data_IF_588236135486
#
_entry.id   IF_588236135486
#
_cell.length_a   1.000
_cell.length_b   1.000
_cell.length_c   1.000
_cell.angle_alpha   90.00
_cell.angle_beta   90.00
_cell.angle_gamma   90.00
#
_symmetry.space_group_name_H-M   'P 1'
#
loop_
_entity.id
_entity.type
_entity.pdbx_description
1 polymer ?
#
# COMPACT_ATOMS: atom_id res chain seq x y z
N UNK A 1 51.13 -30.46 7.21
CA UNK A 1 50.08 -29.34 6.97
C UNK A 1 50.56 -28.83 5.98
N UNK A 2 50.16 -28.32 4.53
CA UNK A 2 50.15 -27.04 4.19
C UNK A 2 50.68 -26.03 4.58
N UNK A 3 51.11 -25.40 3.76
CA UNK A 3 52.27 -23.91 4.41
C UNK A 3 51.16 -23.21 3.87
N UNK A 4 49.69 -23.03 3.26
CA UNK A 4 48.44 -22.32 2.71
C UNK A 4 47.42 -22.67 3.19
N UNK A 5 46.61 -21.99 4.01
CA UNK A 5 45.20 -22.18 4.36
C UNK A 5 44.33 -21.65 2.81
N UNK A 6 43.38 -23.14 3.13
CA UNK A 6 42.87 -23.10 1.75
C UNK A 6 41.20 -23.56 2.63
N UNK A 7 40.70 -22.28 2.98
CA UNK A 7 39.26 -22.49 2.99
C UNK A 7 38.20 -23.64 2.12
N UNK A 8 38.41 -24.14 1.03
CA UNK A 8 37.73 -24.68 0.22
C UNK A 8 37.43 -26.09 0.23
N UNK A 9 38.80 -26.60 0.79
CA UNK A 9 39.28 -28.03 1.38
C UNK A 9 38.70 -28.32 3.16
N UNK A 10 38.19 -27.19 3.67
CA UNK A 10 37.92 -27.64 5.21
C UNK A 10 36.12 -26.88 5.04
N UNK A 11 35.96 -25.99 4.13
CA UNK A 11 34.32 -25.73 4.90
C UNK A 11 33.11 -26.29 4.43
N UNK A 12 33.81 -26.82 3.05
CA UNK A 12 32.16 -27.88 2.80
C UNK A 12 32.26 -29.08 3.08
N UNK A 13 33.34 -29.74 3.55
CA UNK A 13 33.45 -31.06 3.97
C UNK A 13 32.57 -31.24 5.73
N UNK A 14 33.11 -30.02 6.33
CA UNK A 14 32.86 -29.57 7.56
C UNK A 14 31.15 -29.50 7.94
N UNK A 15 30.56 -28.40 7.03
CA UNK A 15 29.51 -28.30 6.86
C UNK A 15 28.36 -29.46 6.86
N UNK A 16 28.92 -30.75 5.65
CA UNK A 16 27.91 -31.56 5.94
C UNK A 16 28.21 -32.40 6.54
N UNK A 17 29.32 -32.48 7.33
CA UNK A 17 29.78 -33.30 8.65
C UNK A 17 28.78 -32.92 9.78
N UNK A 18 28.49 -31.62 9.94
CA UNK A 18 27.70 -30.75 11.19
C UNK A 18 26.68 -30.55 10.93
N UNK A 19 26.17 -30.98 9.69
CA UNK A 19 24.52 -31.29 8.99
C UNK A 19 24.12 -32.81 9.42
N UNK A 20 24.84 -33.36 8.90
CA UNK A 20 24.72 -34.84 8.65
C UNK A 20 24.21 -35.43 10.54
N UNK A 21 25.11 -34.76 10.99
CA UNK A 21 25.39 -35.19 12.57
C UNK A 21 23.72 -34.31 13.54
N UNK A 22 23.30 -33.73 12.92
CA UNK A 22 22.41 -32.72 13.48
C UNK A 22 22.97 -31.90 14.35
N UNK A 23 23.82 -31.34 14.19
CA UNK A 23 24.41 -30.56 15.33
C UNK A 23 23.90 -29.01 15.85
N UNK A 24 22.78 -29.03 14.70
CA UNK A 24 22.19 -27.24 14.72
C UNK A 24 20.78 -27.64 15.46
N UNK A 25 20.70 -28.87 15.79
CA UNK A 25 19.23 -29.28 16.48
C UNK A 25 19.49 -28.29 17.71
N UNK A 26 18.05 -28.25 18.04
CA UNK A 26 17.80 -27.95 19.81
C UNK A 26 17.63 -29.14 20.85
N UNK A 27 18.56 -28.94 21.48
CA UNK A 27 19.25 -30.28 22.53
C UNK A 27 17.85 -30.53 22.89
N UNK A 28 16.83 -29.86 23.25
CA UNK A 28 15.33 -30.64 23.85
C UNK A 28 15.38 -30.92 25.55
N UNK A 29 16.51 -30.61 26.14
CA UNK A 29 16.49 -30.26 27.41
C UNK A 29 16.07 -29.08 27.83
N UNK A 30 14.55 -28.74 28.60
CA UNK A 30 14.11 -28.11 29.40
C UNK A 30 14.52 -27.82 30.61
N UNK A 31 15.75 -27.93 30.97
CA UNK A 31 16.19 -27.51 31.98
C UNK A 31 17.11 -26.52 31.72
N UNK A 32 17.76 -26.46 30.38
CA UNK A 32 18.75 -25.34 30.27
C UNK A 32 17.78 -24.28 29.74
N UNK A 33 17.95 -23.23 29.93
CA UNK A 33 17.30 -21.83 29.27
C UNK A 33 17.48 -21.85 28.00
N UNK A 34 16.68 -21.31 27.36
CA UNK A 34 16.15 -21.74 25.98
C UNK A 34 16.93 -20.15 24.62
N UNK A 35 16.84 -19.73 23.95
CA UNK A 35 17.37 -19.07 23.40
C UNK A 35 16.83 -19.14 21.46
N UNK A 36 16.19 -18.40 21.49
CA UNK A 36 15.37 -18.71 19.89
C UNK A 36 15.49 -17.18 18.72
N UNK A 37 16.27 -17.40 17.60
CA UNK A 37 16.39 -16.18 16.87
C UNK A 37 15.15 -16.88 15.56
N UNK A 38 14.05 -16.20 15.30
CA UNK A 38 13.87 -16.41 13.73
C UNK A 38 14.33 -15.81 12.66
N UNK A 39 14.80 -16.47 11.52
CA UNK A 39 15.19 -15.87 10.46
C UNK A 39 14.35 -15.13 10.07
N UNK A 40 14.52 -13.47 9.40
CA UNK A 40 13.90 -13.05 8.50
C UNK A 40 13.81 -13.72 7.20
N UNK A 41 12.68 -14.37 7.09
CA UNK A 41 13.28 -15.35 6.01
C UNK A 41 12.81 -14.68 4.31
N UNK A 42 14.21 -14.93 3.55
CA UNK A 42 14.25 -14.31 2.72
C UNK A 42 13.18 -14.78 1.50
N UNK A 43 13.11 -13.74 0.65
CA UNK A 43 11.98 -13.81 -0.22
C UNK A 43 12.41 -14.70 -0.99
N UNK A 44 12.06 -15.88 -2.09
CA UNK A 44 11.83 -16.77 -2.95
C UNK A 44 11.58 -15.49 -4.81
N UNK A 45 12.46 -14.53 -4.54
CA UNK A 45 12.39 -13.92 -5.49
C UNK A 45 13.94 -13.51 -6.31
N UNK A 46 14.42 -14.99 -5.99
CA UNK A 46 15.97 -15.15 -7.06
C UNK A 46 17.11 -15.27 -5.63
N UNK A 47 18.16 -14.50 -5.60
CA UNK A 47 19.32 -15.64 -4.77
C UNK A 47 19.75 -14.27 -3.69
N UNK A 48 20.34 -14.81 -2.57
CA UNK A 48 20.52 -14.45 -1.40
C UNK A 48 21.99 -13.25 -1.86
N UNK A 49 21.78 -12.10 -1.71
CA UNK A 49 22.73 -10.72 -1.81
C UNK A 49 23.71 -10.32 -0.18
N UNK A 50 24.47 -9.59 -0.52
CA UNK A 50 25.73 -9.20 0.42
C UNK A 50 24.94 -9.21 2.35
N UNK A 51 24.04 -8.14 1.84
CA UNK A 51 22.46 -7.93 3.14
C UNK A 51 22.20 -9.13 3.57
N UNK A 52 21.98 -10.46 3.25
CA UNK A 52 21.75 -11.61 3.78
C UNK A 52 22.73 -12.26 4.33
N UNK A 53 24.01 -11.71 3.80
CA UNK A 53 24.68 -12.32 4.55
C UNK A 53 25.28 -11.61 5.65
N UNK A 54 25.12 -10.53 5.92
CA UNK A 54 25.46 -9.42 6.88
C UNK A 54 24.59 -10.13 8.05
N UNK A 55 23.16 -10.09 7.75
CA UNK A 55 22.27 -10.16 8.40
C UNK A 55 22.05 -11.73 9.57
N UNK A 56 22.34 -12.33 8.58
CA UNK A 56 22.44 -13.96 8.59
C UNK A 56 23.85 -14.56 9.98
N UNK A 57 24.96 -13.80 9.39
CA UNK A 57 26.42 -14.11 10.10
C UNK A 57 26.50 -13.30 11.79
N UNK A 58 25.47 -12.24 11.78
CA UNK A 58 25.55 -11.46 13.50
C UNK A 58 24.15 -12.82 14.24
N UNK A 59 23.17 -13.16 13.51
CA UNK A 59 22.63 -13.83 13.95
C UNK A 59 22.89 -15.38 14.54
N UNK A 60 23.64 -15.97 13.13
CA UNK A 60 24.07 -17.09 13.40
C UNK A 60 25.72 -17.34 14.90
N UNK A 61 25.85 -15.97 14.67
CA UNK A 61 26.96 -15.73 15.60
C UNK A 61 26.75 -15.72 17.56
N UNK A 62 25.41 -15.00 17.44
CA UNK A 62 24.25 -15.34 18.76
C UNK A 62 24.44 -16.43 18.68
N UNK A 63 23.58 -16.87 18.15
CA UNK A 63 23.31 -18.64 18.16
C UNK A 63 24.01 -19.51 18.72
N UNK A 64 25.39 -19.36 17.96
CA UNK A 64 26.57 -20.68 18.38
C UNK A 64 26.82 -19.93 19.67
N UNK A 65 27.14 -18.63 19.94
CA UNK A 65 27.32 -18.73 21.03
C UNK A 65 27.08 -18.73 21.92
N UNK A 66 25.45 -18.40 22.26
CA UNK A 66 24.33 -19.10 23.23
C UNK A 66 24.37 -20.80 23.07
N UNK A 67 24.33 -21.48 22.31
CA UNK A 67 24.66 -22.63 22.18
C UNK A 67 25.99 -23.30 22.84
N UNK A 68 26.97 -22.72 22.91
CA UNK A 68 28.27 -23.10 23.37
C UNK A 68 28.36 -22.67 24.91
N UNK A 69 27.04 -21.95 25.33
CA UNK A 69 26.88 -21.52 26.63
C UNK A 69 26.21 -22.38 27.71
N UNK A 70 25.69 -23.48 26.53
CA UNK A 70 24.87 -24.65 26.98
C UNK A 70 23.21 -24.41 26.97
N UNK A 71 22.49 -23.17 26.16
CA UNK A 71 21.55 -23.10 25.89
C UNK A 71 20.68 -23.53 24.71
N UNK A 72 19.36 -24.01 25.15
CA UNK A 72 18.67 -24.78 24.30
C UNK A 72 18.41 -23.77 23.12
N UNK A 73 19.24 -23.88 22.04
CA UNK A 73 19.26 -22.68 21.10
C UNK A 73 18.03 -23.41 19.95
N UNK A 74 17.57 -22.18 19.05
CA UNK A 74 16.79 -22.96 18.09
C UNK A 74 16.79 -21.52 16.95
N UNK A 75 17.59 -21.65 15.79
CA UNK A 75 17.59 -20.67 15.11
C UNK A 75 16.25 -21.14 13.99
N UNK A 76 15.24 -20.76 14.20
CA UNK A 76 14.34 -21.25 13.32
C UNK A 76 14.38 -20.70 11.73
N UNK A 77 14.68 -21.59 10.77
CA UNK A 77 14.40 -21.31 9.04
C UNK A 77 13.73 -21.11 8.55
N UNK A 78 13.34 -19.96 7.59
CA UNK A 78 12.23 -20.33 6.41
C UNK A 78 12.71 -19.24 5.46
N UNK A 79 11.70 -19.42 4.28
CA UNK A 79 11.84 -18.65 3.03
C UNK A 79 10.24 -18.04 2.86
N UNK A 80 10.10 -16.93 2.69
CA UNK A 80 8.70 -16.17 2.19
C UNK A 80 8.26 -16.20 0.29
N UNK A 81 7.10 -16.98 0.63
CA UNK A 81 6.23 -16.52 -1.03
C UNK A 81 6.30 -15.14 -1.52
N UNK A 82 6.50 -14.02 -0.77
CA UNK A 82 6.79 -12.63 -1.29
C UNK A 82 5.56 -12.17 -2.21
N UNK A 83 4.49 -13.38 -1.96
CA UNK A 83 3.22 -12.53 -2.89
C UNK A 83 3.65 -12.15 -4.51
N UNK A 84 3.26 -10.86 -4.36
CA UNK A 84 3.53 -10.48 -5.50
C UNK A 84 4.44 -9.97 -5.96
N UNK A 85 6.02 -10.15 -5.48
CA UNK A 85 7.22 -10.09 -5.63
C UNK A 85 7.51 -11.18 -6.78
N UNK A 86 7.35 -12.16 -6.10
CA UNK A 86 7.30 -13.67 -6.73
C UNK A 86 6.63 -13.52 -8.12
N UNK A 87 5.01 -12.94 -7.88
CA UNK A 87 4.18 -13.38 -9.04
C UNK A 87 4.80 -12.62 -10.56
N UNK A 88 5.20 -11.19 -9.91
CA UNK A 88 6.65 -10.26 -11.04
C UNK A 88 7.61 -10.73 -11.49
N UNK A 89 8.20 -11.58 -10.85
CA UNK A 89 9.79 -12.18 -11.27
C UNK A 89 8.94 -13.46 -12.01
N UNK A 90 8.24 -14.02 -11.71
CA UNK A 90 7.53 -15.30 -12.48
C UNK A 90 6.93 -14.49 -14.07
N UNK A 91 6.61 -13.59 -14.02
CA UNK A 91 5.40 -13.07 -15.23
C UNK A 91 6.28 -12.37 -15.61
N UNK A 92 8.16 -11.36 -15.25
CA UNK A 92 8.68 -11.19 -16.17
C UNK A 92 10.08 -12.29 -16.90
N UNK A 93 10.25 -13.50 -16.37
CA UNK A 93 10.75 -14.51 -16.55
C UNK A 93 10.20 -15.23 -17.68
N UNK A 94 8.52 -15.64 -17.95
CA UNK A 94 7.89 -15.96 -18.69
C UNK A 94 7.52 -15.22 -19.71
N UNK A 95 7.44 -13.75 -19.54
CA UNK A 95 7.61 -12.76 -20.87
C UNK A 95 8.60 -12.80 -21.79
N UNK A 96 9.86 -13.09 -20.85
CA UNK A 96 11.17 -12.72 -21.61
C UNK A 96 12.04 -14.62 -22.09
N UNK A 97 11.19 -15.61 -21.66
CA UNK A 97 11.93 -17.12 -21.98
C UNK A 97 10.83 -17.25 -23.41
N UNK A 98 9.07 -17.12 -23.10
CA UNK A 98 7.98 -17.58 -23.81
C UNK A 98 7.09 -16.83 -24.89
N UNK A 99 7.41 -14.82 -24.68
CA UNK A 99 6.55 -14.21 -25.34
C UNK A 99 5.23 -14.34 -24.52
N UNK A 100 5.27 -14.92 -23.41
CA UNK A 100 3.80 -15.06 -22.80
C UNK A 100 3.48 -14.31 -21.83
N UNK A 101 1.69 -14.27 -21.10
CA UNK A 101 1.44 -13.30 -20.00
C UNK A 101 0.43 -14.38 -19.15
N UNK A 102 0.76 -13.81 -17.77
CA UNK A 102 -0.11 -14.72 -17.08
C UNK A 102 -1.55 -14.96 -17.68
N UNK A 103 -1.88 -14.14 -18.32
CA UNK A 103 -3.54 -14.39 -18.59
C UNK A 103 -3.60 -15.69 -19.88
N UNK A 104 -2.55 -16.18 -20.42
CA UNK A 104 -2.30 -16.77 -21.48
C UNK A 104 -2.27 -18.44 -20.63
N UNK A 105 -2.13 -18.43 -19.60
CA UNK A 105 -1.90 -19.71 -18.55
C UNK A 105 -3.12 -19.81 -18.10
N UNK A 106 -3.74 -18.74 -17.47
CA UNK A 106 -4.89 -18.83 -16.67
C UNK A 106 -4.45 -19.13 -15.26
N UNK A 107 -5.51 -18.77 -14.36
CA UNK A 107 -5.30 -19.09 -12.63
C UNK A 107 -4.40 -20.13 -12.20
N UNK A 108 -4.92 -21.71 -12.25
CA UNK A 108 -4.44 -22.69 -11.46
C UNK A 108 -2.61 -23.24 -12.84
N UNK A 109 -2.31 -22.78 -14.17
CA UNK A 109 -1.49 -23.42 -14.25
C UNK A 109 -0.16 -22.12 -13.77
N UNK A 110 -0.28 -20.98 -14.20
CA UNK A 110 0.00 -19.79 -13.06
C UNK A 110 0.57 -20.07 -12.29
N UNK A 111 -0.45 -20.56 -11.38
CA UNK A 111 0.32 -21.19 -9.70
C UNK A 111 1.17 -22.19 -9.91
N UNK A 112 0.86 -22.78 -10.79
CA UNK A 112 2.05 -24.02 -10.52
C UNK A 112 3.67 -23.45 -11.24
N UNK A 113 3.44 -22.79 -12.09
CA UNK A 113 4.75 -21.97 -13.19
C UNK A 113 5.35 -21.22 -11.19
N UNK A 114 4.58 -20.83 -10.54
CA UNK A 114 5.00 -19.94 -9.22
C UNK A 114 5.64 -21.17 -8.11
N UNK A 115 4.96 -22.38 -8.09
CA UNK A 115 5.60 -23.79 -7.32
C UNK A 115 6.95 -23.80 -8.05
N UNK A 116 6.97 -24.24 -9.52
CA UNK A 116 7.97 -24.13 -10.42
C UNK A 116 9.39 -23.53 -9.94
N UNK A 117 8.89 -22.17 -9.93
CA UNK A 117 10.22 -21.02 -9.62
C UNK A 117 10.45 -20.88 -8.12
N UNK A 118 9.82 -21.50 -6.92
CA UNK A 118 9.53 -21.54 -5.91
C UNK A 118 10.53 -22.46 -5.69
N UNK A 119 10.70 -23.91 -6.42
CA UNK A 119 11.28 -24.67 -6.01
C UNK A 119 12.92 -24.60 -6.94
N UNK A 120 13.18 -24.25 -7.62
CA UNK A 120 14.49 -22.99 -8.46
C UNK A 120 15.03 -22.18 -7.08
N UNK A 121 14.33 -20.91 -6.63
CA UNK A 121 15.16 -19.96 -6.23
C UNK A 121 15.11 -20.55 -4.50
N UNK A 122 13.90 -21.68 -3.80
CA UNK A 122 14.09 -21.61 -2.33
C UNK A 122 15.56 -23.13 -3.00
N UNK A 123 15.67 -23.38 -3.50
CA UNK A 123 16.96 -24.28 -3.53
C UNK A 123 18.15 -23.97 -3.82
N UNK A 124 18.25 -22.27 -4.41
CA UNK A 124 19.27 -21.76 -4.54
C UNK A 124 19.44 -21.10 -3.03
N UNK A 125 18.42 -20.42 -2.63
CA UNK A 125 19.08 -19.93 -0.93
C UNK A 125 19.38 -20.82 -0.28
N UNK A 126 18.77 -21.74 0.11
CA UNK A 126 18.92 -22.85 0.95
C UNK A 126 20.71 -23.39 0.59
N UNK A 127 21.06 -23.71 -0.31
CA UNK A 127 22.43 -23.83 -1.04
C UNK A 127 23.41 -22.72 -0.52
N UNK A 128 23.14 -21.16 -0.65
CA UNK A 128 23.98 -20.28 -0.03
C UNK A 128 23.89 -19.97 1.21
N UNK A 129 23.01 -20.59 2.22
CA UNK A 129 23.14 -20.41 3.68
C UNK A 129 23.97 -21.66 3.59
N UNK A 130 24.10 -22.83 3.26
CA UNK A 130 24.65 -23.53 4.12
C UNK A 130 26.39 -23.43 3.59
N UNK A 131 26.23 -23.02 2.51
CA UNK A 131 27.81 -22.01 1.94
C UNK A 131 28.10 -21.05 3.06
N UNK A 132 27.51 -20.31 3.70
CA UNK A 132 27.93 -19.46 4.61
C UNK A 132 28.07 -19.93 5.88
N UNK A 133 27.88 -21.40 5.72
CA UNK A 133 27.96 -21.91 7.40
C UNK A 133 27.00 -21.78 8.56
N UNK A 134 25.91 -21.09 7.72
CA UNK A 134 24.84 -21.06 8.55
C UNK A 134 24.49 -21.90 9.57
N UNK A 135 24.42 -22.28 11.34
CA UNK A 135 24.02 -23.24 12.02
C UNK A 135 22.25 -23.09 12.30
N UNK A 136 21.64 -23.28 11.50
CA UNK A 136 20.28 -23.50 11.48
C UNK A 136 19.64 -24.66 11.43
N UNK A 137 18.48 -25.52 12.24
CA UNK A 137 17.63 -26.57 11.85
C UNK A 137 16.93 -27.07 10.49
N UNK A 138 17.55 -27.20 9.72
CA UNK A 138 17.02 -27.43 8.20
C UNK A 138 15.59 -28.38 8.21
N UNK A 139 15.71 -29.48 9.41
CA UNK A 139 14.68 -30.16 9.22
C UNK A 139 13.57 -29.73 10.26
N UNK A 140 13.23 -28.33 10.09
CA UNK A 140 12.43 -27.39 10.33
C UNK A 140 12.37 -26.37 9.83
N UNK A 141 12.57 -26.28 8.65
CA UNK A 141 12.81 -25.32 7.59
C UNK A 141 11.03 -24.99 6.99
N UNK A 142 10.30 -23.39 7.20
CA UNK A 142 9.27 -23.41 7.06
C UNK A 142 9.44 -23.04 5.39
N UNK A 143 7.94 -22.40 4.97
CA UNK A 143 7.86 -21.78 3.58
C UNK A 143 6.51 -21.12 4.22
N UNK A 144 6.62 -19.72 4.35
CA UNK A 144 4.94 -19.09 4.43
C UNK A 144 3.71 -19.82 4.07
N UNK A 145 3.77 -20.31 2.54
CA UNK A 145 2.88 -20.95 2.10
C UNK A 145 2.88 -22.93 2.12
N UNK A 146 3.85 -22.72 3.19
CA UNK A 146 3.71 -24.56 3.62
C UNK A 146 2.13 -24.69 3.99
N UNK A 147 1.95 -25.56 4.59
CA UNK A 147 0.19 -26.31 5.58
C UNK A 147 0.46 -25.78 6.52
N UNK A 148 1.42 -25.77 7.63
CA UNK A 148 1.39 -25.08 8.69
C UNK A 148 1.26 -23.81 8.76
N UNK A 149 2.04 -23.04 8.65
CA UNK A 149 1.72 -21.83 8.34
C UNK A 149 0.57 -20.86 7.92
N UNK A 150 0.20 -21.55 6.66
CA UNK A 150 -1.42 -21.53 6.14
C UNK A 150 -2.16 -21.40 6.59
N UNK A 151 -2.29 -22.80 7.62
CA UNK A 151 -3.27 -22.66 8.81
C UNK A 151 -3.13 -22.03 10.22
N UNK A 152 -2.34 -21.84 10.71
CA UNK A 152 -1.99 -20.53 11.29
C UNK A 152 -2.40 -18.80 10.84
N UNK A 153 -2.50 -18.82 9.75
CA UNK A 153 -2.75 -17.64 9.39
C UNK A 153 -4.43 -17.61 9.49
N UNK A 154 -4.73 -18.72 8.81
CA UNK A 154 -6.61 -19.28 8.71
C UNK A 154 -6.91 -18.69 10.49
N UNK A 155 -6.10 -19.33 11.33
CA UNK A 155 -6.57 -19.27 12.58
C UNK A 155 -6.99 -17.66 13.20
N UNK A 156 -5.64 -17.49 12.80
CA UNK A 156 -5.58 -15.73 13.23
C UNK A 156 -6.47 -15.26 12.26
N UNK A 157 -6.77 -15.39 11.41
CA UNK A 157 -7.62 -14.62 10.43
C UNK A 157 -9.24 -14.76 11.43
N UNK A 158 -9.48 -16.04 11.50
CA UNK A 158 -10.87 -16.55 11.70
C UNK A 158 -11.11 -15.45 13.51
N UNK A 159 -10.14 -15.68 14.61
CA UNK A 159 -10.16 -15.31 15.78
C UNK A 159 -10.21 -13.70 15.77
N UNK A 160 -9.42 -12.93 14.82
CA UNK A 160 -9.41 -11.61 14.50
C UNK A 160 -11.15 -11.49 14.02
N UNK A 161 -11.41 -12.04 12.85
CA UNK A 161 -12.78 -11.95 12.67
C UNK A 161 -14.16 -12.06 13.95
N UNK A 162 -14.12 -12.99 14.47
CA UNK A 162 -14.54 -13.33 15.70
C UNK A 162 -14.29 -12.21 16.61
N UNK A 163 -13.70 -11.62 16.72
CA UNK A 163 -13.21 -10.64 17.87
C UNK A 163 -13.69 -9.08 17.25
N UNK A 164 -14.58 -9.00 16.22
CA UNK A 164 -14.41 -7.48 15.45
C UNK A 164 -13.10 -6.78 14.66
N UNK A 165 -12.10 -7.25 15.14
CA UNK A 165 -10.76 -6.88 15.13
C UNK A 165 -10.64 -6.96 13.28
N UNK A 166 -11.34 -8.06 12.43
CA UNK A 166 -10.84 -7.68 10.85
C UNK A 166 -12.57 -7.53 10.38
N UNK A 167 -12.46 -6.66 9.41
CA UNK A 167 -14.01 -6.25 8.85
C UNK A 167 -13.36 -6.33 7.68
N UNK A 168 -14.92 -6.31 6.68
CA UNK A 168 -15.01 -5.59 5.48
C UNK A 168 -15.25 -4.12 5.34
N UNK A 169 -15.20 -3.97 4.69
CA UNK A 169 -15.65 -2.21 4.02
C UNK A 169 -14.95 -2.03 2.35
N UNK A 170 -15.66 -0.77 2.05
CA UNK A 170 -15.88 0.02 1.15
C UNK A 170 -15.10 1.46 1.50
N UNK A 171 -13.61 1.28 1.66
CA UNK A 171 -12.35 2.21 1.65
C UNK A 171 -11.76 2.76 0.75
N UNK A 172 -11.38 4.13 0.41
CA UNK A 172 -10.03 4.11 -0.38
C UNK A 172 -8.59 3.95 -0.24
N UNK A 173 -8.38 2.47 -1.21
CA UNK A 173 -6.68 2.37 -1.15
C UNK A 173 -6.70 2.52 -2.26
N UNK A 174 -4.52 2.63 -2.01
CA UNK A 174 -3.82 2.59 -3.20
C UNK A 174 -3.82 1.55 -3.99
N UNK A 175 -4.39 1.79 -4.89
CA UNK A 175 -4.23 0.85 -6.26
C UNK A 175 -3.57 0.96 -7.50
N UNK A 176 -2.89 0.02 -7.19
CA UNK A 176 -2.13 -0.28 -8.67
C UNK A 176 -3.06 -0.41 -10.15
N UNK A 177 -3.10 -0.01 -10.62
CA UNK A 177 -3.78 -0.19 -11.97
C UNK A 177 -3.30 -0.99 -13.28
N UNK A 178 -2.06 -0.94 -13.16
CA UNK A 178 -1.32 -2.26 -13.90
C UNK A 178 -1.18 -3.78 -13.55
N UNK A 179 -1.08 -3.72 -11.90
CA UNK A 179 -1.11 -5.01 -11.04
C UNK A 179 -2.48 -5.29 -10.65
N UNK A 180 -3.74 -4.36 -10.97
CA UNK A 180 -5.57 -4.50 -10.93
C UNK A 180 -5.00 -5.44 -9.28
N UNK A 181 -4.90 -4.85 -8.26
CA UNK A 181 -4.35 -4.88 -6.68
C UNK A 181 -4.22 -3.66 -6.08
N UNK A 182 -4.96 -3.66 -4.70
CA UNK A 182 -4.60 -3.03 -3.52
C UNK A 182 -3.31 -3.25 -3.48
N UNK A 183 -2.44 -1.94 -2.89
CA UNK A 183 -1.09 -2.20 -2.50
C UNK A 183 -1.14 -1.46 -1.13
N UNK A 184 0.07 -1.84 -0.30
CA UNK A 184 -0.46 -0.66 1.33
C UNK A 184 0.73 0.51 1.11
N UNK A 185 0.82 1.70 2.47
CA UNK A 185 1.04 2.84 2.20
C UNK A 185 2.56 2.41 2.08
N UNK A 186 3.11 1.57 2.63
CA UNK A 186 4.21 1.05 2.58
C UNK A 186 4.98 0.48 1.38
N UNK A 187 4.29 0.15 0.03
CA UNK A 187 4.03 0.16 -1.12
C UNK A 187 4.48 1.48 -1.95
N UNK A 188 4.21 2.42 -1.42
CA UNK A 188 4.08 3.41 -2.17
C UNK A 188 5.35 4.49 -2.39
N UNK A 189 5.82 4.35 -3.29
CA UNK A 189 7.58 5.32 -3.64
C UNK A 189 6.87 6.71 -4.04
N UNK A 190 6.92 7.79 -3.52
CA UNK A 190 6.87 9.19 -3.76
C UNK A 190 7.76 9.41 -4.28
N UNK A 191 7.48 10.34 -5.90
CA UNK A 191 8.31 10.70 -7.05
C UNK A 191 7.96 11.84 -6.97
N UNK A 192 9.23 13.11 -6.73
CA UNK A 192 8.91 14.44 -7.22
C UNK A 192 9.10 14.74 -8.74
N UNK A 193 8.05 15.71 -9.28
CA UNK A 193 7.60 15.41 -10.62
C UNK A 193 7.21 17.41 -10.93
N UNK A 194 7.23 18.08 -12.34
CA UNK A 194 6.69 19.07 -12.48
C UNK A 194 5.61 18.55 -13.65
N UNK A 195 4.58 19.37 -12.68
CA UNK A 195 2.80 19.40 -13.10
C UNK A 195 2.35 20.76 -13.54
N UNK A 196 1.41 20.81 -13.30
CA UNK A 196 0.36 22.07 -13.42
C UNK A 196 -0.56 22.53 -11.80
N UNK A 197 -0.59 23.39 -12.06
CA UNK A 197 -2.25 23.55 -11.07
C UNK A 197 -2.88 24.67 -12.16
N UNK A 198 -4.67 24.02 -12.04
CA UNK A 198 -5.40 23.87 -13.02
C UNK A 198 -6.39 25.17 -12.00
N UNK A 199 -6.25 26.54 -12.44
CA UNK A 199 -7.51 27.41 -11.57
C UNK A 199 -8.96 27.29 -12.12
N UNK A 200 -9.88 26.49 -12.27
CA UNK A 200 -11.14 26.23 -12.85
C UNK A 200 -12.54 27.29 -12.34
N UNK A 201 -13.25 27.59 -12.81
CA UNK A 201 -14.65 27.99 -12.47
C UNK A 201 -15.34 27.54 -11.92
N UNK A 202 -16.07 27.62 -10.87
CA UNK A 202 -17.33 26.72 -10.40
C UNK A 202 -18.77 28.00 -10.05
N UNK A 203 -19.45 28.14 -11.36
CA UNK A 203 -20.14 28.71 -10.77
C UNK A 203 -21.05 29.15 -9.65
N UNK A 204 -21.73 29.59 -8.97
CA UNK A 204 -22.55 29.53 -7.55
C UNK A 204 -23.59 29.53 -8.57
N UNK A 205 -24.49 28.88 -7.82
CA UNK A 205 -26.04 28.47 -7.74
C UNK A 205 -26.98 29.83 -7.26
N UNK A 206 -28.29 29.49 -7.69
CA UNK A 206 -29.17 30.01 -6.95
C UNK A 206 -29.14 31.77 -7.03
N UNK A 207 -28.02 32.06 -7.91
CA UNK A 207 -27.76 33.89 -7.81
C UNK A 207 -27.28 34.28 -6.51
N UNK A 208 -26.22 33.32 -6.17
CA UNK A 208 -25.17 33.73 -5.01
C UNK A 208 -24.22 34.19 -5.65
N UNK A 209 -23.64 35.07 -4.71
CA UNK A 209 -21.87 35.67 -5.44
C UNK A 209 -21.26 35.70 -3.90
N UNK A 210 -19.65 35.93 -3.99
CA UNK A 210 -18.50 36.28 -2.98
C UNK A 210 -18.76 36.85 -2.60
N UNK A 211 -18.16 37.89 -1.59
CA UNK A 211 -18.13 38.99 -0.92
C UNK A 211 -17.54 40.14 -2.00
N UNK A 212 -16.72 39.60 -3.12
CA UNK A 212 -16.21 40.44 -4.00
C UNK A 212 -17.39 40.31 -5.29
N UNK A 213 -18.44 40.23 -5.00
CA UNK A 213 -19.19 39.91 -6.43
C UNK A 213 -19.55 39.27 -7.11
N UNK A 214 -18.70 38.13 -7.54
CA UNK A 214 -18.31 37.17 -8.47
C UNK A 214 -19.53 36.00 -8.67
N UNK A 215 -20.18 35.47 -9.42
CA UNK A 215 -20.96 34.47 -9.23
C UNK A 215 -20.39 33.09 -9.30
N UNK A 216 -18.89 33.00 -9.14
CA UNK A 216 -18.26 31.88 -9.14
C UNK A 216 -17.24 31.78 -7.92
N UNK A 217 -16.84 30.31 -7.81
CA UNK A 217 -15.78 30.00 -7.06
C UNK A 217 -14.62 29.97 -7.97
N UNK A 218 -13.62 30.28 -7.72
CA UNK A 218 -12.47 29.61 -8.39
C UNK A 218 -11.66 28.28 -7.27
N UNK A 219 -11.87 27.29 -8.21
CA UNK A 219 -11.03 26.22 -7.44
C UNK A 219 -9.51 25.89 -7.84
N UNK A 220 -8.53 25.52 -7.25
CA UNK A 220 -7.12 24.98 -7.76
C UNK A 220 -6.71 23.36 -7.68
N UNK A 221 -6.78 22.94 -8.44
CA UNK A 221 -6.23 21.22 -8.92
C UNK A 221 -5.18 20.87 -9.92
N UNK A 222 -4.55 19.88 -9.11
CA UNK A 222 -3.66 19.07 -9.73
C UNK A 222 -4.24 17.62 -10.69
N UNK A 223 -5.73 17.59 -10.50
CA UNK A 223 -6.42 16.61 -11.48
C UNK A 223 -7.22 16.94 -11.67
N UNK A 224 -7.52 17.89 -13.00
CA UNK A 224 -8.79 18.34 -13.35
C UNK A 224 -9.79 16.72 -13.84
N UNK A 225 -9.32 15.85 -14.28
CA UNK A 225 -9.86 14.85 -14.68
C UNK A 225 -11.15 14.15 -13.40
N UNK A 226 -10.31 14.23 -12.43
CA UNK A 226 -11.47 14.40 -11.48
C UNK A 226 -12.75 15.07 -10.85
N UNK A 227 -12.55 16.17 -11.86
CA UNK A 227 -13.89 17.40 -11.44
C UNK A 227 -15.15 16.14 -11.46
N UNK A 228 -15.14 15.03 -12.91
CA UNK A 228 -16.48 14.50 -12.76
C UNK A 228 -17.05 13.44 -11.83
N UNK A 229 -15.99 13.58 -10.90
CA UNK A 229 -16.59 12.97 -9.79
C UNK A 229 -16.98 14.13 -8.24
N UNK A 230 -16.28 15.42 -8.65
CA UNK A 230 -16.64 16.03 -7.47
C UNK A 230 -18.30 16.04 -6.97
N UNK A 231 -18.20 16.07 -5.74
CA UNK A 231 -19.62 16.17 -4.60
C UNK A 231 -19.49 17.23 -3.65
N UNK A 232 -18.29 18.34 -3.20
CA UNK A 232 -18.56 19.07 -2.82
C UNK A 232 -17.26 20.33 -3.00
N UNK A 233 -17.40 21.64 -2.97
CA UNK A 233 -15.99 22.63 -2.42
C UNK A 233 -16.24 22.84 -0.98
N UNK A 234 -14.68 22.55 -0.50
CA UNK A 234 -14.43 23.19 0.65
C UNK A 234 -13.88 24.29 0.81
N UNK A 235 -14.22 24.99 1.94
CA UNK A 235 -13.71 26.93 1.99
C UNK A 235 -13.38 26.91 3.52
N UNK A 236 -12.63 27.39 3.77
CA UNK A 236 -12.35 27.57 5.44
C UNK A 236 -13.17 28.41 6.13
N UNK A 237 -13.97 27.89 6.98
CA UNK A 237 -14.68 28.53 8.25
C UNK A 237 -14.56 29.90 7.95
N UNK A 238 -13.06 30.38 8.55
CA UNK A 238 -12.50 31.65 9.22
C UNK A 238 -12.03 32.33 7.97
N UNK A 239 -12.45 32.13 6.58
CA UNK A 239 -12.45 32.59 5.04
C UNK A 239 -13.36 33.79 5.32
N UNK A 240 -12.76 35.27 5.81
CA UNK A 240 -13.73 36.28 5.25
C UNK A 240 -14.38 36.58 4.17
N UNK A 241 -13.77 35.77 2.72
CA UNK A 241 -14.37 35.86 1.24
C UNK A 241 -15.28 34.61 0.75
N UNK A 242 -15.46 33.79 2.20
CA UNK A 242 -16.23 32.80 1.98
C UNK A 242 -17.31 31.87 2.50
N UNK A 243 -17.36 32.28 4.17
CA UNK A 243 -17.64 31.67 4.85
C UNK A 243 -19.32 32.33 4.68
N UNK A 244 -19.61 33.34 4.05
CA UNK A 244 -21.15 33.16 3.96
C UNK A 244 -21.60 32.23 2.39
N UNK A 245 -20.93 31.73 1.84
CA UNK A 245 -21.38 30.54 0.90
C UNK A 245 -21.26 29.13 1.58
N UNK A 246 -20.91 29.27 3.08
CA UNK A 246 -21.15 27.62 3.77
C UNK A 246 -22.64 27.29 3.52
N UNK A 247 -23.07 26.08 3.27
CA UNK A 247 -24.22 25.52 2.68
C UNK A 247 -25.11 26.05 1.69
N UNK A 248 -24.32 26.85 0.90
CA UNK A 248 -24.82 26.88 -0.37
C UNK A 248 -24.20 26.32 -1.40
N UNK A 249 -24.59 26.39 -2.88
CA UNK A 249 -24.47 25.44 -4.08
C UNK A 249 -23.54 26.11 -5.02
N UNK A 250 -22.71 25.23 -6.10
CA UNK A 250 -21.79 25.52 -7.24
C UNK A 250 -22.59 24.68 -7.99
N UNK A 251 -22.46 24.75 -9.18
CA UNK A 251 -22.98 24.12 -10.37
C UNK A 251 -21.73 23.83 -11.01
N UNK A 252 -21.38 22.28 -10.77
CA UNK A 252 -20.39 21.80 -11.38
C UNK A 252 -19.88 21.65 -12.69
N UNK A 253 -19.06 22.12 -13.11
CA UNK A 253 -18.97 22.54 -14.64
C UNK A 253 -18.99 21.02 -15.31
N UNK A 254 -18.85 20.90 -16.59
CA UNK A 254 -19.35 19.80 -18.07
C UNK A 254 -20.34 18.57 -17.34
N UNK A 255 -20.71 18.50 -16.06
CA UNK A 255 -21.50 17.45 -15.24
C UNK A 255 -22.94 17.91 -14.92
N UNK A 256 -22.86 19.06 -14.47
CA UNK A 256 -24.27 19.97 -13.97
C UNK A 256 -24.47 19.91 -12.87
N UNK A 257 -23.93 19.07 -12.11
CA UNK A 257 -24.08 18.59 -10.94
C UNK A 257 -23.68 19.63 -9.61
N UNK A 258 -25.34 20.24 -8.49
CA UNK A 258 -25.74 21.12 -7.95
C UNK A 258 -24.81 20.35 -6.84
N UNK A 259 -23.93 20.82 -5.94
CA UNK A 259 -22.83 20.44 -5.12
C UNK A 259 -22.28 21.31 -4.18
N UNK A 260 -22.70 21.21 -2.50
CA UNK A 260 -22.77 21.87 -1.42
C UNK A 260 -21.02 22.69 -1.45
N UNK A 261 -21.56 23.80 -0.93
CA UNK A 261 -20.11 24.34 -0.27
C UNK A 261 -20.11 23.95 1.20
N UNK A 262 -18.82 23.56 1.62
CA UNK A 262 -18.90 22.93 3.30
C UNK A 262 -17.60 23.97 3.62
N UNK A 263 -17.68 23.91 5.24
CA UNK A 263 -16.79 24.66 5.79
C UNK A 263 -15.99 23.64 6.60
N UNK A 264 -14.40 23.45 5.81
CA UNK A 264 -13.52 22.60 6.74
C UNK A 264 -11.97 23.48 6.83
N UNK A 265 -11.57 22.64 7.65
CA UNK A 265 -10.08 23.06 8.04
C UNK A 265 -9.15 22.49 6.90
N UNK A 266 -9.65 21.85 6.20
CA UNK A 266 -8.54 21.18 5.12
C UNK A 266 -8.40 22.26 3.58
N UNK A 267 -9.30 23.52 3.70
CA UNK A 267 -9.30 24.15 2.91
C UNK A 267 -8.00 25.64 3.93
N UNK A 268 -6.89 25.72 3.34
CA UNK A 268 -6.22 26.55 3.64
C UNK A 268 -6.46 28.02 2.78
N UNK A 269 -6.61 28.72 3.91
CA UNK A 269 -6.84 30.68 2.71
C UNK A 269 -5.49 30.84 2.24
N UNK A 270 -4.46 30.73 2.75
CA UNK A 270 -3.29 31.32 2.17
C UNK A 270 -3.03 30.14 0.96
N UNK A 271 -3.41 29.15 0.94
CA UNK A 271 -2.94 28.50 -0.52
C UNK A 271 -4.04 28.64 -1.40
N UNK A 272 -3.64 28.64 -2.70
CA UNK A 272 -4.03 28.65 -4.04
C UNK A 272 -5.14 29.81 -4.15
N UNK A 273 -6.33 29.31 -4.24
CA UNK A 273 -7.78 30.08 -4.22
C UNK A 273 -8.31 30.06 -2.94
N UNK A 274 -7.75 29.69 -1.46
CA UNK A 274 -8.76 29.24 -0.39
C UNK A 274 -10.25 28.24 -0.60
N UNK A 275 -9.92 27.79 -2.01
CA UNK A 275 -11.18 26.81 -2.54
C UNK A 275 -10.62 25.68 -2.62
N UNK A 276 -11.09 24.52 -2.14
CA UNK A 276 -10.96 23.09 -2.65
C UNK A 276 -11.33 22.37 -3.43
N UNK A 277 -11.52 21.87 -4.12
CA UNK A 277 -12.84 20.66 -4.85
C UNK A 277 -12.66 19.75 -4.07
N UNK A 278 -13.80 18.99 -3.48
CA UNK A 278 -14.03 17.51 -3.13
C UNK A 278 -14.47 16.70 -3.73
N UNK A 279 -13.63 15.49 -3.87
CA UNK A 279 -13.51 14.14 -4.71
C UNK A 279 -13.35 13.28 -3.74
N UNK A 280 -14.49 12.57 -3.18
CA UNK A 280 -14.37 11.56 -1.70
C UNK A 280 -13.94 10.61 -2.19
N UNK A 281 -13.94 9.87 -3.56
CA UNK A 281 -14.03 8.96 -3.89
C UNK A 281 -12.03 8.36 -4.88
N UNK A 282 -11.50 9.52 -5.00
CA UNK A 282 -10.62 9.57 -6.05
C UNK A 282 -9.09 10.32 -4.95
N UNK A 283 -9.27 10.79 -3.94
CA UNK A 283 -8.26 11.22 -3.09
C UNK A 283 -8.73 10.95 -1.27
N UNK A 284 -7.60 11.06 -0.74
CA UNK A 284 -7.73 10.71 1.00
C UNK A 284 -7.68 11.87 1.44
N UNK A 285 -7.19 12.87 1.61
CA UNK A 285 -7.86 14.25 1.89
C UNK A 285 -9.67 14.54 1.67
N UNK A 286 -9.68 14.33 0.39
CA UNK A 286 -10.97 14.67 0.15
C UNK A 286 -11.84 13.47 0.88
N UNK A 287 -11.31 12.40 0.77
CA UNK A 287 -12.24 11.56 1.64
C UNK A 287 -12.81 11.48 3.03
N UNK A 288 -11.66 12.06 3.55
CA UNK A 288 -11.67 12.31 5.20
C UNK A 288 -12.30 13.66 5.19
N UNK A 289 -12.50 14.63 4.47
CA UNK A 289 -13.51 15.76 4.18
C UNK A 289 -15.04 15.06 3.91
N UNK A 290 -15.08 14.42 3.01
CA UNK A 290 -16.51 13.62 2.44
C UNK A 290 -17.11 13.51 3.71
N UNK A 291 -16.05 12.72 4.31
CA UNK A 291 -16.75 11.68 5.54
C UNK A 291 -17.32 12.52 6.91
N UNK A 292 -16.57 13.73 6.98
CA UNK A 292 -16.89 14.87 8.08
C UNK A 292 -17.84 15.53 7.73
N UNK A 293 -18.49 16.09 6.57
CA UNK A 293 -19.20 16.45 5.91
C UNK A 293 -21.03 15.81 5.21
N UNK A 294 -20.67 14.55 5.17
CA UNK A 294 -20.98 13.58 4.80
C UNK A 294 -21.78 13.56 3.17
N UNK A 295 -20.59 13.92 2.57
CA UNK A 295 -20.87 14.26 0.74
C UNK A 295 -20.73 12.72 0.07
N UNK A 296 -21.25 12.47 -1.16
CA UNK A 296 -21.58 11.35 -1.46
C UNK A 296 -20.43 11.10 -2.02
N UNK A 297 -19.50 9.82 -1.99
CA UNK A 297 -18.90 9.27 -2.97
C UNK A 297 -18.52 9.04 -4.65
N UNK A 298 -18.58 9.53 -5.10
CA UNK A 298 -18.45 8.98 -6.56
C UNK A 298 -17.30 8.18 -7.53
N UNK A 299 -17.65 7.11 -7.92
CA UNK A 299 -15.91 6.41 -8.63
C UNK A 299 -16.67 6.84 -10.16
N UNK A 300 -15.34 7.61 -11.02
CA UNK A 300 -15.22 7.75 -11.99
C UNK A 300 -14.57 6.95 -12.55
N UNK A 301 -13.83 6.13 -11.90
CA UNK A 301 -12.40 5.40 -12.75
C UNK A 301 -13.05 3.72 -12.53
N UNK A 302 -12.21 3.34 -13.89
CA UNK A 302 -12.44 1.96 -13.79
C UNK A 302 -10.99 1.09 -13.10
N UNK A 303 -10.94 -0.08 -12.78
CA UNK A 303 -9.66 -0.60 -11.94
C UNK A 303 -8.78 -0.30 -13.16
N UNK A 304 -8.77 -0.08 -14.26
CA UNK A 304 -7.38 0.45 -15.55
C UNK A 304 -7.11 1.69 -15.40
N UNK A 305 -7.87 2.43 -14.72
CA UNK A 305 -8.07 3.79 -14.48
C UNK A 305 -8.62 5.66 -15.49
N UNK A 306 -9.16 3.84 -16.32
CA UNK A 306 -9.72 4.68 -17.17
C UNK A 306 -11.54 5.55 -16.96
N UNK A 307 -11.60 6.56 -17.49
CA UNK A 307 -13.22 6.61 -17.36
C UNK A 307 -14.28 5.84 -17.09
N UNK A 308 -14.77 5.71 -16.67
CA UNK A 308 -16.03 4.86 -16.69
C UNK A 308 -17.25 5.44 -17.93
N UNK A 309 -18.00 4.22 -18.19
CA UNK A 309 -19.23 4.86 -18.63
C UNK A 309 -20.08 5.19 -17.97
N UNK A 310 -20.55 4.60 -16.60
CA UNK A 310 -21.53 5.06 -15.77
C UNK A 310 -20.78 5.13 -14.17
N UNK A 311 -20.75 6.22 -13.88
CA UNK A 311 -19.97 6.55 -12.14
C UNK A 311 -20.61 5.46 -11.69
N UNK A 312 -20.03 5.34 -10.24
CA UNK A 312 -20.88 4.44 -9.23
C UNK A 312 -21.03 5.80 -8.26
N UNK A 313 -22.03 5.81 -7.71
CA UNK A 313 -22.06 6.32 -6.62
C UNK A 313 -22.24 6.08 -4.99
N UNK A 314 -21.80 6.07 -3.95
CA UNK A 314 -22.10 5.18 -2.70
C UNK A 314 -22.00 7.04 -1.67
N UNK A 315 -22.38 6.37 -0.69
CA UNK A 315 -22.94 7.04 0.51
C UNK A 315 -21.04 7.12 1.39
N UNK A 316 -20.97 7.56 3.02
CA UNK A 316 -19.97 7.44 3.40
C UNK A 316 -19.50 6.31 3.94
N UNK A 317 -20.45 5.61 4.23
CA UNK A 317 -20.30 4.20 4.31
C UNK A 317 -20.46 3.10 3.65
N UNK A 318 -20.06 3.44 2.29
CA UNK A 318 -19.73 2.73 1.24
C UNK A 318 -21.07 1.78 0.92
N UNK A 319 -22.46 2.57 1.22
CA UNK A 319 -23.60 1.36 0.48
C UNK A 319 -23.99 2.17 -0.69
N UNK A 320 -24.68 1.58 -1.78
CA UNK A 320 -24.85 2.54 -3.58
C UNK A 320 -25.81 3.33 -2.72
N UNK A 321 -25.36 4.61 -3.84
CA UNK A 321 -26.89 5.31 -3.60
C UNK A 321 -27.06 6.10 -4.63
N UNK A 322 -28.30 6.64 -4.79
CA UNK A 322 -28.91 7.00 -6.01
C UNK A 322 -29.40 8.90 -6.12
N UNK A 323 -28.24 9.54 -4.94
CA UNK A 323 -28.57 10.92 -4.98
C UNK A 323 -28.09 11.69 -5.33
N UNK A 324 -27.14 11.18 -6.64
CA UNK A 324 -26.37 11.87 -7.85
C UNK A 324 -26.72 10.83 -8.98
N UNK A 325 -27.12 11.15 -10.13
CA UNK A 325 -27.22 10.64 -11.57
C UNK A 325 -25.64 9.64 -11.57
N UNK A 326 -25.80 8.46 -12.15
CA UNK A 326 -24.52 8.01 -12.86
C UNK A 326 -24.39 8.39 -14.30
N UNK A 327 -24.96 9.00 -14.57
CA UNK A 327 -23.95 9.36 -15.73
C UNK A 327 -22.52 10.21 -15.79
N UNK A 328 -22.08 10.26 -16.96
CA UNK A 328 -20.73 10.80 -17.01
C UNK A 328 -21.17 11.26 -18.98
N UNK A 329 -20.70 12.44 -18.85
CA UNK A 329 -20.79 12.93 -20.43
C UNK A 329 -20.13 12.12 -21.16
N UNK A 330 -20.77 11.46 -22.45
CA UNK A 330 -20.05 10.68 -23.77
C UNK A 330 -18.75 10.56 -24.11
N UNK A 331 -18.27 12.30 -23.90
CA UNK A 331 -17.45 12.46 -24.72
C UNK A 331 -16.54 11.98 -23.38
N UNK A 332 -15.73 12.22 -22.70
CA UNK A 332 -15.02 11.56 -21.52
C UNK A 332 -15.23 9.80 -21.05
N UNK A 333 -16.50 9.10 -21.24
CA UNK A 333 -16.36 8.02 -21.25
C UNK A 333 -15.02 7.03 -21.80
N UNK A 334 -14.58 6.32 -21.07
CA UNK A 334 -13.63 4.91 -21.55
C UNK A 334 -12.11 5.64 -22.02
N UNK A 335 -12.33 7.21 -21.46
CA UNK A 335 -10.82 7.58 -21.86
C UNK A 335 -9.62 7.33 -20.89
N UNK A 336 -8.40 7.02 -21.10
CA UNK A 336 -7.81 6.92 -19.99
C UNK A 336 -7.51 8.29 -19.20
N UNK A 337 -7.08 7.77 -17.85
CA UNK A 337 -6.98 9.76 -16.85
C UNK A 337 -6.78 10.73 -17.77
N UNK A 338 -5.15 10.06 -18.19
CA UNK A 338 -4.73 11.47 -18.78
C UNK A 338 -4.51 11.95 -19.76
N UNK A 339 -5.54 10.67 -20.79
CA UNK A 339 -6.34 11.23 -22.07
C UNK A 339 -7.57 12.18 -21.61
N UNK A 340 -8.33 11.88 -20.96
CA UNK A 340 -9.36 12.49 -19.76
C UNK A 340 -8.97 13.60 -19.48
N UNK A 341 -7.66 13.97 -18.25
CA UNK A 341 -7.13 15.38 -17.72
C UNK A 341 -7.42 15.88 -19.08
N UNK A 342 -6.53 15.77 -20.42
CA UNK A 342 -6.70 16.93 -21.32
C UNK A 342 -7.62 17.31 -21.89
N UNK A 343 -8.49 16.18 -21.84
CA UNK A 343 -9.93 16.71 -22.99
C UNK A 343 -10.83 17.25 -22.10
N UNK A 344 -11.17 17.16 -20.43
CA UNK A 344 -11.93 17.81 -19.62
C UNK A 344 -10.89 19.56 -19.26
N UNK A 345 -9.78 19.54 -19.73
CA UNK A 345 -9.35 20.90 -19.41
C UNK A 345 -9.68 21.63 -20.81
N UNK A 346 -9.58 21.21 -21.86
CA UNK A 346 -9.49 21.67 -23.17
C UNK A 346 -11.56 22.15 -23.40
N UNK A 347 -12.36 21.16 -22.74
CA UNK A 347 -14.22 21.45 -22.36
C UNK A 347 -13.87 22.32 -21.27
N UNK A 348 -13.52 22.55 -20.58
CA UNK A 348 -13.45 23.64 -19.72
C UNK A 348 -13.21 25.19 -19.87
N UNK A 349 -11.90 24.75 -20.74
CA UNK A 349 -11.85 26.26 -21.24
C UNK A 349 -12.54 26.51 -22.75
N UNK A 350 -13.03 25.60 -23.54
CA UNK A 350 -14.09 26.04 -24.38
C UNK A 350 -15.02 26.52 -23.52
N UNK A 351 -15.82 26.05 -22.63
CA UNK A 351 -16.75 27.30 -21.76
C UNK A 351 -16.10 28.36 -21.05
N UNK A 352 -15.15 29.37 -21.24
CA UNK A 352 -14.37 29.78 -20.46
C UNK A 352 -14.85 29.99 -18.98
N UNK A 353 -14.21 29.03 -18.93
CA UNK A 353 -14.29 28.76 -17.16
C UNK A 353 -12.76 28.53 -16.53
N UNK A 354 -11.97 27.99 -17.58
CA UNK A 354 -10.54 27.77 -17.46
C UNK A 354 -10.31 29.19 -16.93
N UNK A 355 -9.27 29.85 -15.87
CA UNK A 355 -9.27 30.84 -15.30
C UNK A 355 -7.26 30.92 -15.21
N UNK A 356 -6.79 30.13 -14.54
CA UNK A 356 -5.09 30.16 -15.22
C UNK A 356 -5.09 28.54 -15.06
N UNK A 357 -3.48 28.55 -15.74
CA UNK A 357 -2.82 27.58 -15.44
C UNK A 357 -1.27 28.09 -14.97
N UNK A 358 -1.35 27.08 -14.08
CA UNK A 358 0.57 27.48 -12.82
C UNK A 358 1.21 26.37 -13.33
N UNK A 359 2.65 26.48 -13.54
CA UNK A 359 3.13 25.67 -12.95
C UNK A 359 3.42 25.22 -11.74
N UNK A 360 3.81 23.96 -11.41
CA UNK A 360 3.75 23.36 -9.69
C UNK A 360 4.33 22.00 -9.71
N UNK A 361 5.06 21.88 -8.65
CA UNK A 361 5.50 20.58 -8.08
C UNK A 361 5.23 20.12 -7.58
N UNK A 362 4.97 18.47 -7.91
CA UNK A 362 4.27 17.57 -7.51
C UNK A 362 4.84 16.63 -6.98
N UNK A 363 4.12 15.49 -5.90
CA UNK A 363 4.76 14.29 -5.21
C UNK A 363 3.50 13.41 -5.82
N UNK A 364 4.13 12.48 -6.81
CA UNK A 364 3.21 11.84 -7.47
C UNK A 364 3.33 10.39 -6.38
N UNK A 365 2.47 9.80 -6.17
CA UNK A 365 2.44 8.41 -5.61
C UNK A 365 2.73 6.93 -7.00
N UNK A 366 3.70 6.32 -6.70
CA UNK A 366 4.35 5.59 -7.43
C UNK A 366 3.89 3.70 -7.11
N UNK A 367 3.77 3.00 -7.66
CA UNK A 367 3.87 1.45 -6.81
C UNK A 367 5.53 1.05 -6.91
N UNK A 368 5.37 0.62 -5.90
CA UNK A 368 7.37 0.31 -5.92
C UNK A 368 7.54 -0.67 -6.81
N UNK A 369 6.40 -1.50 -7.42
CA UNK A 369 6.69 -2.65 -8.30
C UNK A 369 6.11 -2.42 -9.40
N UNK A 370 4.77 -1.77 -9.43
CA UNK A 370 4.45 -1.71 -10.66
C UNK A 370 5.01 -0.78 -11.53
N UNK A 371 5.82 0.48 -11.23
CA UNK A 371 6.30 1.87 -11.48
C UNK A 371 5.39 2.47 -12.51
N UNK A 372 4.22 2.20 -12.08
CA UNK A 372 2.95 3.13 -12.71
C UNK A 372 2.25 4.23 -11.38
N UNK A 373 1.64 5.25 -11.50
CA UNK A 373 1.17 6.55 -10.83
C UNK A 373 -0.35 5.40 -10.02
N UNK A 374 -0.04 5.05 -9.03
CA UNK A 374 -1.29 4.23 -7.96
C UNK A 374 -2.63 5.56 -7.83
N UNK A 375 -3.47 4.89 -8.24
CA UNK A 375 -5.18 5.98 -7.66
C UNK A 375 -5.74 5.14 -6.40
N UNK A 376 -6.13 6.68 -5.87
CA UNK A 376 -6.80 6.16 -5.27
C UNK A 376 -8.09 5.56 -5.03
N UNK A 377 -8.38 4.34 -5.05
CA UNK A 377 -9.66 4.14 -5.51
C UNK A 377 -10.73 3.14 -4.44
N UNK A 378 -11.89 3.72 -4.61
CA UNK A 378 -12.83 2.72 -3.51
C UNK A 378 -13.01 1.35 -3.73
N UNK A 379 -12.96 0.38 -3.14
CA UNK A 379 -12.62 -0.79 -3.03
C UNK A 379 -13.20 -1.82 -1.98
N UNK A 380 -13.88 -2.70 -2.24
CA UNK A 380 -14.25 -3.64 -1.28
C UNK A 380 -13.80 -4.33 -0.11
N UNK A 381 -12.76 -4.25 0.55
CA UNK A 381 -11.49 -4.76 1.00
C UNK A 381 -11.70 -4.99 2.69
N UNK A 382 -10.90 -5.97 3.02
CA UNK A 382 -10.52 -6.73 4.34
C UNK A 382 -10.03 -5.95 4.98
N UNK A 383 -10.00 -4.82 6.13
CA UNK A 383 -8.97 -4.35 7.25
C UNK A 383 -9.17 -5.08 8.31
N UNK A 384 -7.88 -4.70 8.95
CA UNK A 384 -7.55 -4.98 10.68
C UNK A 384 -7.74 -3.80 10.97
N UNK A 385 -8.00 -4.01 12.40
CA UNK A 385 -8.11 -2.24 13.54
C UNK A 385 -6.77 -2.35 13.95
N UNK A 386 -6.10 -1.78 13.19
CA UNK A 386 -4.35 -1.72 13.33
C UNK A 386 -4.94 -0.48 15.08
N UNK A 387 -5.21 0.38 15.28
CA UNK A 387 -5.23 0.89 16.65
C UNK A 387 -5.75 0.13 17.29
N UNK A 388 -6.39 -0.87 18.07
CA UNK A 388 -6.36 -1.62 19.03
C UNK A 388 -5.35 -2.74 19.28
N UNK A 389 -4.98 -3.13 17.89
CA UNK A 389 -3.40 -4.28 17.88
C UNK A 389 -2.57 -3.37 18.12
N UNK A 390 -2.18 -2.13 18.26
CA UNK A 390 -0.88 -1.47 18.67
C UNK A 390 -0.73 -1.00 20.05
N UNK A 391 -1.68 -1.30 20.65
CA UNK A 391 -1.80 -0.90 22.03
C UNK A 391 -0.79 -1.75 22.53
N UNK A 392 -0.94 -3.10 21.96
CA UNK A 392 -0.71 -3.98 23.43
C UNK A 392 1.04 -3.98 23.31
N UNK A 393 0.90 -3.88 21.61
CA UNK A 393 2.63 -3.77 20.87
C UNK A 393 3.22 -2.92 21.73
N UNK A 394 2.82 -1.28 21.73
CA UNK A 394 3.24 -0.43 22.22
C UNK A 394 3.46 -0.35 24.01
N UNK A 395 2.41 -1.20 24.30
CA UNK A 395 2.76 -1.21 26.05
C UNK A 395 3.87 -2.35 26.49
N UNK A 396 4.38 -3.28 25.08
CA UNK A 396 4.76 -3.93 25.85
C UNK A 396 6.58 -3.40 25.90
N UNK A 397 6.52 -2.57 24.80
CA UNK A 397 8.26 -1.67 24.44
C UNK A 397 8.28 -0.67 25.84
N UNK A 398 7.03 -0.12 26.18
CA UNK A 398 7.10 1.19 27.22
C UNK A 398 7.40 0.25 28.66
N UNK A 399 6.57 -0.92 28.52
CA UNK A 399 7.36 -1.84 29.46
C UNK A 399 8.74 -2.60 30.07
N UNK A 400 8.86 -2.68 28.72
CA UNK A 400 10.54 -3.40 28.79
C UNK A 400 10.31 -4.94 28.55
N UNK A 401 9.31 -5.19 28.05
CA UNK A 401 8.90 -6.47 27.44
C UNK A 401 9.71 -6.62 26.37
N UNK A 402 9.85 -6.05 25.41
CA UNK A 402 10.16 -5.93 24.35
C UNK A 402 11.58 -4.87 24.72
N UNK A 403 12.93 -5.06 23.92
CA UNK A 403 13.67 -4.17 24.04
C UNK A 403 14.40 -3.80 22.27
N UNK A 404 14.62 -2.77 21.91
CA UNK A 404 15.42 -2.13 21.02
C UNK A 404 17.22 -2.20 21.41
N UNK A 405 17.69 -2.66 20.12
CA UNK A 405 19.22 -2.19 20.30
C UNK A 405 19.25 -1.78 18.59
N UNK A 406 19.97 -0.44 18.82
CA UNK A 406 20.19 0.62 19.62
C UNK A 406 18.87 1.18 20.04
N UNK A 407 18.45 1.39 21.29
CA UNK A 407 17.55 2.05 22.19
C UNK A 407 16.94 3.17 21.36
N UNK A 408 17.61 4.51 20.95
CA UNK A 408 17.07 5.16 20.15
C UNK A 408 15.84 4.48 18.97
N UNK A 409 16.23 3.70 18.29
CA UNK A 409 15.14 2.79 17.55
C UNK A 409 13.41 2.98 18.19
N UNK A 410 13.21 2.56 19.27
CA UNK A 410 11.92 3.00 20.26
C UNK A 410 11.16 4.06 19.57
N UNK A 411 12.18 5.63 19.36
CA UNK A 411 11.27 6.60 18.95
C UNK A 411 10.72 6.48 17.74
N UNK A 412 11.28 5.93 16.68
CA UNK A 412 10.94 5.42 15.64
C UNK A 412 9.50 4.64 15.42
N UNK A 413 9.41 3.63 16.17
CA UNK A 413 8.72 2.78 16.27
C UNK A 413 7.11 3.25 16.75
N UNK A 414 7.54 3.93 17.83
CA UNK A 414 6.34 4.71 18.90
C UNK A 414 5.40 5.43 17.58
N UNK A 415 6.46 6.75 16.61
CA UNK A 415 5.94 7.64 16.38
C UNK A 415 5.09 6.61 14.91
N UNK A 416 5.58 5.29 14.61
CA UNK A 416 4.64 4.57 13.32
C UNK A 416 3.34 4.25 14.54
N UNK A 417 3.46 3.49 15.19
CA UNK A 417 2.55 2.48 16.19
C UNK A 417 1.49 3.57 16.74
N UNK A 418 1.32 4.75 16.98
CA UNK A 418 0.54 5.98 18.05
C UNK A 418 0.00 6.53 16.59
N UNK A 419 0.14 6.22 15.12
CA UNK A 419 -0.61 6.86 14.27
C UNK A 419 -0.65 6.24 12.81
N UNK A 420 -0.74 4.84 13.73
CA UNK A 420 -0.93 3.81 12.47
C UNK A 420 -2.95 3.75 12.17
N UNK A 421 -2.57 3.67 10.78
CA UNK A 421 -4.13 3.37 10.28
C UNK A 421 -4.47 1.98 10.13
N UNK A 422 -6.08 1.83 9.93
CA UNK A 422 -6.34 0.39 9.96
C UNK A 422 -5.56 -0.18 8.36
N UNK A 423 -5.12 -1.70 8.37
CA UNK A 423 -4.33 -2.41 8.03
C UNK A 423 -4.74 -2.93 6.96
N UNK A 424 -5.29 -2.92 5.35
CA UNK A 424 -5.82 -3.44 4.64
C UNK A 424 -4.95 -4.61 4.27
N UNK A 425 -5.98 -5.70 4.61
CA UNK A 425 -5.28 -7.14 4.41
C UNK A 425 -5.54 -8.06 3.48
N UNK A 426 -6.32 -7.84 1.92
CA UNK A 426 -6.88 -8.35 0.95
C UNK A 426 -6.02 -7.53 -0.13
N UNK A 427 -6.00 -8.93 -0.91
CA UNK A 427 -5.17 -8.24 -2.22
C UNK A 427 -6.11 -9.01 -3.30
N UNK A 428 -5.86 -8.98 -4.54
CA UNK A 428 -6.25 -9.39 -5.89
C UNK A 428 -5.56 -10.27 -6.98
#
# INVERSE_FOLDING_TARGET
MEKTYNPQDIEQPLYEHWEKQGYFKPNGDESQESFCIMIPPPNVTGSLHMGHAFQQTIMDTMIRYQRMQGKNTLWQVGTDHAGIATQMVVERKIAAEEGKTRHDYGREAFIDKIWEWKAESGGTITRQMRRLGNSVDWERERFTMDEGLSNAVKEVFVRLYKEDLIYRGKRLVNWDPKLRTAISDLEVENRESKGSMWHIRYPLADGAKTADGKDYLVVATTRPETLLGDTGVAVNPEDPRYKDLIGKYVILPLVNRRIPIVGDEHADMEKGTGCVKITPAHDFNDYEVGKRHALPMINILTFDGDIRESAQVFDTKGNESDVYSSEIPAEFQKLERFAARKAVVAAVDALGLLEEIKPHDLTVPYGDRGGVVIEPMLTDQWYVRADVLAKPAVEAVENGDIQFVPKQYENMYFSWMRDIQDWCISRQ
#
